data_IF_846627276053
#
_entry.id   IF_846627276053
#
_cell.length_a   1.000
_cell.length_b   1.000
_cell.length_c   1.000
_cell.angle_alpha   90.00
_cell.angle_beta   90.00
_cell.angle_gamma   90.00
#
_symmetry.space_group_name_H-M   'P 1'
#
loop_
_entity.id
_entity.type
_entity.pdbx_description
1 polymer ?
#
# COMPACT_ATOMS: atom_id res chain seq x y z
N UNK A 1 -43.98 48.08 19.36
CA UNK A 1 -43.47 46.29 18.33
C UNK A 1 -42.41 46.47 17.63
N UNK A 2 -40.91 47.03 18.17
CA UNK A 2 -39.91 46.96 17.76
C UNK A 2 -38.80 45.86 18.07
N UNK A 3 -38.66 45.13 19.09
CA UNK A 3 -38.05 44.72 20.10
C UNK A 3 -37.70 42.89 19.03
N UNK A 4 -38.97 42.54 18.82
CA UNK A 4 -38.99 41.44 17.87
C UNK A 4 -38.02 41.46 16.66
N UNK A 5 -38.60 42.26 15.79
CA UNK A 5 -37.97 42.59 14.64
C UNK A 5 -36.41 42.62 14.62
N UNK A 6 -36.19 43.25 15.65
CA UNK A 6 -34.22 43.12 15.94
C UNK A 6 -33.47 41.66 16.53
N UNK A 7 -34.35 41.10 17.09
CA UNK A 7 -34.15 39.94 17.46
C UNK A 7 -33.91 39.15 16.06
N UNK A 8 -34.90 38.64 15.51
CA UNK A 8 -35.04 38.28 13.80
C UNK A 8 -33.41 38.68 13.04
N UNK A 9 -33.22 39.86 12.90
CA UNK A 9 -32.03 40.37 12.34
C UNK A 9 -30.41 39.84 13.14
N UNK A 10 -30.59 39.65 14.48
CA UNK A 10 -29.57 38.76 15.33
C UNK A 10 -29.32 37.78 14.92
N UNK A 11 -30.54 37.19 14.66
CA UNK A 11 -30.50 35.45 14.07
C UNK A 11 -30.59 35.17 12.59
N UNK A 12 -30.43 36.36 11.72
CA UNK A 12 -29.94 35.57 10.75
C UNK A 12 -28.32 36.40 10.09
N UNK A 13 -27.38 36.68 11.22
CA UNK A 13 -26.23 36.82 11.10
C UNK A 13 -25.66 35.62 11.73
N UNK A 14 -26.02 34.42 11.75
CA UNK A 14 -25.08 32.96 11.91
C UNK A 14 -24.97 32.63 10.94
N UNK A 15 -23.51 32.99 10.37
CA UNK A 15 -22.96 32.13 9.36
C UNK A 15 -23.09 30.94 9.27
N UNK A 16 -23.76 29.89 7.94
CA UNK A 16 -24.35 28.23 8.06
C UNK A 16 -23.09 27.67 7.63
N UNK A 17 -21.84 28.10 8.13
CA UNK A 17 -20.64 27.72 8.16
C UNK A 17 -20.01 26.67 9.23
N UNK A 18 -20.53 25.34 8.62
CA UNK A 18 -20.30 23.96 8.94
C UNK A 18 -21.24 22.88 8.17
N UNK A 19 -20.48 23.55 6.76
CA UNK A 19 -20.97 21.99 5.75
C UNK A 19 -19.14 21.98 5.16
N UNK A 20 -17.83 22.22 6.07
CA UNK A 20 -17.11 21.62 5.61
C UNK A 20 -17.15 19.99 5.87
N UNK A 21 -17.96 19.41 4.99
CA UNK A 21 -17.52 17.99 4.39
C UNK A 21 -16.30 17.79 4.48
N UNK A 22 -16.01 16.91 5.69
CA UNK A 22 -14.66 16.14 5.44
C UNK A 22 -14.96 15.18 4.35
N UNK A 23 -14.67 15.46 3.24
CA UNK A 23 -14.32 14.70 2.43
C UNK A 23 -13.61 13.21 2.60
N UNK A 24 -13.09 12.91 3.97
CA UNK A 24 -11.97 12.30 4.12
C UNK A 24 -11.53 11.42 5.52
N UNK A 25 -12.78 11.22 6.37
CA UNK A 25 -13.04 10.89 6.77
C UNK A 25 -13.92 9.48 7.06
N UNK A 26 -12.68 8.61 6.86
CA UNK A 26 -12.94 6.66 6.32
C UNK A 26 -13.32 6.07 4.75
N UNK A 27 -12.45 6.48 3.99
CA UNK A 27 -12.13 5.58 2.87
C UNK A 27 -10.58 4.73 3.09
N UNK A 28 -9.94 4.64 4.29
CA UNK A 28 -9.26 3.81 4.67
C UNK A 28 -9.56 2.59 5.44
N UNK A 29 -10.57 2.06 4.46
CA UNK A 29 -11.18 0.80 5.48
C UNK A 29 -10.38 -0.34 4.66
N UNK A 30 -9.36 -0.48 3.75
CA UNK A 30 -8.96 -1.45 3.03
C UNK A 30 -8.02 -2.41 4.13
N UNK A 31 -8.04 -3.56 4.11
CA UNK A 31 -7.52 -4.39 4.94
C UNK A 31 -5.59 -4.62 3.76
N UNK A 32 -5.29 -5.21 4.55
CA UNK A 32 -3.77 -6.09 4.13
C UNK A 32 -4.10 -7.21 2.91
N UNK A 33 -3.79 -7.26 1.83
CA UNK A 33 -4.04 -8.10 0.56
C UNK A 33 -5.52 -8.11 0.15
N UNK A 34 -5.97 -6.38 0.18
CA UNK A 34 -7.24 -6.28 -0.53
C UNK A 34 -6.69 -5.28 -1.83
N UNK A 35 -7.50 -5.41 -2.60
CA UNK A 35 -7.11 -4.74 -4.42
C UNK A 35 -6.99 -3.31 -3.75
N UNK A 36 -6.27 -2.05 -4.30
CA UNK A 36 -6.30 -0.71 -4.10
C UNK A 36 -5.53 0.10 -5.27
N UNK A 37 -6.19 1.06 -5.22
CA UNK A 37 -5.61 2.30 -6.92
C UNK A 37 -4.77 2.87 -6.25
N UNK A 38 -5.55 3.90 -4.92
CA UNK A 38 -4.69 5.06 -4.31
C UNK A 38 -3.89 4.09 -2.76
N UNK A 39 -2.93 5.47 -2.15
CA UNK A 39 -2.60 5.11 -0.66
C UNK A 39 -3.74 5.13 0.75
N UNK A 40 -4.58 5.91 -0.22
CA UNK A 40 -5.35 6.61 0.66
C UNK A 40 -6.60 5.74 1.15
N UNK A 41 -7.01 4.54 0.14
CA UNK A 41 -7.65 3.20 0.62
C UNK A 41 -7.08 2.51 2.10
N UNK A 42 -5.97 1.50 1.39
CA UNK A 42 -5.20 0.97 2.70
C UNK A 42 -4.97 1.66 4.05
N UNK A 43 -5.41 0.92 5.23
CA UNK A 43 -5.67 1.10 6.54
C UNK A 43 -3.96 1.36 6.81
N UNK A 44 -3.01 0.99 5.95
CA UNK A 44 -1.61 0.96 6.24
C UNK A 44 -0.71 1.85 5.81
N UNK A 45 -1.97 2.94 4.64
CA UNK A 45 -1.03 3.78 3.20
C UNK A 45 -0.06 3.00 2.62
N UNK A 46 -0.73 2.01 2.68
CA UNK A 46 1.11 1.22 1.39
C UNK A 46 -0.11 0.45 0.46
N UNK A 47 -0.83 0.99 -0.65
CA UNK A 47 -0.76 0.30 -2.12
C UNK A 47 0.15 -0.08 -2.73
N UNK A 48 0.47 -1.17 -2.87
CA UNK A 48 1.83 -1.46 -3.52
C UNK A 48 1.60 -2.77 -5.06
N UNK A 49 2.14 -2.67 -6.44
CA UNK A 49 2.19 -3.39 -6.95
C UNK A 49 2.50 -4.63 -6.35
N UNK A 50 1.61 -6.14 -7.06
CA UNK A 50 2.49 -6.79 -6.72
C UNK A 50 3.18 -7.74 -8.13
N UNK A 51 4.71 -7.59 -8.10
CA UNK A 51 4.75 -8.13 -9.18
C UNK A 51 4.57 -9.74 -9.56
N UNK A 52 4.19 -10.46 -10.88
CA UNK A 52 4.49 -9.70 -11.77
C UNK A 52 2.64 -9.01 -12.15
N UNK A 53 1.87 -9.26 -11.55
CA UNK A 53 0.59 -8.75 -11.73
C UNK A 53 0.52 -6.78 -11.87
N UNK A 54 -0.18 -6.40 -12.65
CA UNK A 54 -0.41 -5.13 -12.54
C UNK A 54 -1.57 -4.30 -11.18
N UNK A 55 -2.17 -5.05 -10.81
CA UNK A 55 -3.32 -5.19 -9.63
C UNK A 55 -2.19 -4.97 -8.44
N UNK A 56 -2.37 -3.60 -7.82
CA UNK A 56 -1.40 -3.11 -6.47
C UNK A 56 -2.95 -3.92 -5.40
N UNK A 57 -2.20 -3.97 -4.38
CA UNK A 57 -2.78 -4.45 -2.98
C UNK A 57 -2.44 -3.62 -2.33
N UNK A 58 -2.92 -3.60 -1.22
CA UNK A 58 -2.62 -2.66 0.16
C UNK A 58 -1.70 -3.91 0.79
N UNK A 59 -0.48 -3.44 1.65
CA UNK A 59 0.50 -3.79 1.87
C UNK A 59 0.71 -3.90 4.04
N UNK A 60 0.91 -4.03 4.07
CA UNK A 60 2.01 -3.49 5.83
C UNK A 60 3.09 -2.84 5.38
N UNK A 61 3.19 -1.72 6.59
CA UNK A 61 4.15 -0.78 6.63
C UNK A 61 5.52 -1.81 7.12
N UNK A 62 6.54 -1.57 6.35
CA UNK A 62 8.44 -2.32 7.33
C UNK A 62 8.41 -1.32 8.91
N UNK A 63 9.19 -2.22 9.64
CA UNK A 63 9.53 -1.89 10.54
C UNK A 63 9.68 -0.52 10.66
N UNK A 64 10.43 0.43 9.30
CA UNK A 64 10.95 1.28 8.92
C UNK A 64 10.49 1.88 8.14
N UNK A 65 8.58 1.63 8.51
CA UNK A 65 7.41 2.72 7.98
C UNK A 65 7.48 2.90 6.67
N UNK A 66 8.23 1.86 5.47
CA UNK A 66 8.43 2.06 4.26
C UNK A 66 7.07 0.99 3.83
N UNK A 67 6.76 1.37 2.73
CA UNK A 67 5.57 0.51 1.51
C UNK A 67 6.68 -0.24 1.17
N UNK A 68 6.51 -1.61 1.27
CA UNK A 68 7.76 -2.20 0.42
C UNK A 68 6.78 -3.67 -0.21
N UNK A 69 6.62 -3.35 -1.96
CA UNK A 69 5.62 -4.68 -2.30
C UNK A 69 6.21 -6.12 -1.55
N UNK A 70 5.22 -6.43 -1.09
CA UNK A 70 5.29 -8.17 -0.78
C UNK A 70 6.26 -9.25 -1.74
N UNK A 71 7.23 -9.79 -1.17
CA UNK A 71 8.54 -10.06 -2.04
C UNK A 71 8.04 -11.49 -1.86
N UNK A 72 7.69 -12.19 -3.47
CA UNK A 72 7.52 -13.65 -3.79
C UNK A 72 8.37 -14.71 -2.87
N UNK A 73 7.84 -15.67 -2.75
CA UNK A 73 8.14 -16.84 -1.55
C UNK A 73 8.91 -17.87 -2.42
N UNK A 74 9.80 -18.28 -1.30
CA UNK A 74 10.80 -19.44 -2.51
C UNK A 74 10.05 -20.01 -3.35
N UNK A 75 10.69 -20.46 -4.76
CA UNK A 75 9.67 -21.45 -5.43
C UNK A 75 8.79 -20.81 -6.55
N UNK A 76 9.21 -19.49 -6.34
CA UNK A 76 8.11 -18.97 -7.07
C UNK A 76 8.69 -18.36 -8.46
N UNK A 77 8.33 -17.98 -9.86
CA UNK A 77 8.81 -17.62 -10.89
C UNK A 77 9.30 -15.82 -10.32
N UNK A 78 10.53 -15.57 -11.01
CA UNK A 78 10.90 -14.56 -11.22
C UNK A 78 11.85 -14.08 -12.38
N UNK A 79 11.98 -12.76 -12.22
CA UNK A 79 12.74 -11.69 -13.69
C UNK A 79 13.94 -11.33 -12.85
N UNK A 80 13.90 -10.82 -11.58
CA UNK A 80 15.27 -10.32 -10.39
C UNK A 80 15.15 -10.49 -9.34
N UNK A 81 16.53 -10.19 -9.03
CA UNK A 81 16.47 -10.42 -7.64
C UNK A 81 15.26 -10.18 -6.42
N UNK A 82 15.50 -8.73 -7.17
CA UNK A 82 14.51 -8.04 -5.81
C UNK A 82 12.97 -8.46 -5.89
N UNK A 83 12.51 -9.39 -6.72
CA UNK A 83 11.02 -9.69 -6.59
C UNK A 83 10.96 -10.78 -5.26
N UNK A 84 12.31 -11.71 -5.01
CA UNK A 84 12.29 -12.74 -4.32
C UNK A 84 12.66 -12.22 -2.53
N UNK A 85 11.96 -12.76 -1.77
CA UNK A 85 12.27 -12.81 -0.43
C UNK A 85 13.75 -12.86 -0.09
N UNK A 86 13.92 -13.63 -0.38
CA UNK A 86 15.69 -14.19 -0.39
C UNK A 86 16.57 -12.99 -0.93
N UNK A 87 16.09 -12.24 -1.60
CA UNK A 87 16.37 -11.64 -2.91
C UNK A 87 17.72 -12.66 -3.97
N UNK A 88 17.27 -13.73 -3.98
CA UNK A 88 18.41 -14.40 -5.25
C UNK A 88 16.69 -15.16 -6.05
N UNK A 89 17.13 -14.67 -7.36
CA UNK A 89 16.38 -15.15 -8.36
C UNK A 89 17.20 -15.93 -9.49
N UNK A 90 17.16 -17.02 -9.51
CA UNK A 90 18.25 -18.06 -10.08
C UNK A 90 17.38 -19.20 -11.13
N UNK A 91 18.08 -19.74 -12.10
CA UNK A 91 17.76 -20.92 -13.20
C UNK A 91 18.72 -21.91 -12.52
N UNK A 92 17.90 -23.30 -12.22
CA UNK A 92 18.57 -24.08 -11.52
C UNK A 92 19.15 -25.50 -12.56
N UNK A 93 18.67 -25.12 -13.87
CA UNK A 93 19.48 -25.44 -15.53
C UNK A 93 19.08 -24.78 -16.50
N UNK A 94 19.92 -24.76 -16.53
CA UNK A 94 20.04 -24.12 -18.69
C UNK A 94 18.50 -24.08 -18.91
N UNK A 95 17.94 -25.34 -19.02
CA UNK A 95 16.43 -25.19 -19.57
C UNK A 95 15.62 -24.68 -18.32
N UNK A 96 15.54 -24.51 -17.15
CA UNK A 96 14.57 -23.99 -16.21
C UNK A 96 14.68 -22.61 -16.23
N UNK A 97 13.22 -21.83 -16.04
CA UNK A 97 12.69 -21.28 -15.75
C UNK A 97 13.28 -20.41 -14.47
N UNK A 98 13.91 -18.97 -13.96
CA UNK A 98 14.13 -18.79 -12.89
C UNK A 98 13.20 -18.73 -11.77
N UNK A 99 13.49 -18.95 -10.47
CA UNK A 99 13.16 -19.02 -9.43
C UNK A 99 13.69 -18.32 -8.48
N UNK A 100 12.49 -17.81 -6.99
CA UNK A 100 13.20 -17.56 -6.25
C UNK A 100 13.93 -19.03 -5.19
N UNK A 101 14.87 -18.61 -4.54
CA UNK A 101 15.44 -19.65 -3.84
C UNK A 101 16.02 -18.83 -2.33
N UNK A 102 16.01 -19.71 -1.43
CA UNK A 102 16.73 -19.89 -0.44
C UNK A 102 18.62 -19.44 -0.50
N UNK A 103 18.63 -18.07 -0.13
CA UNK A 103 20.27 -17.86 0.19
C UNK A 103 20.70 -19.11 0.75
N UNK A 104 21.64 -20.17 0.77
CA UNK A 104 22.34 -21.38 1.31
C UNK A 104 23.70 -20.87 1.27
N UNK A 105 24.24 -19.93 0.54
CA UNK A 105 25.54 -19.40 0.76
C UNK A 105 26.42 -20.40 -0.32
N UNK A 106 25.53 -21.99 -0.54
CA UNK A 106 26.51 -22.76 -1.19
C UNK A 106 26.61 -22.56 -2.67
N UNK A 107 25.48 -21.33 -2.99
CA UNK A 107 25.74 -20.80 -4.73
C UNK A 107 26.04 -19.63 -4.56
N UNK A 108 27.14 -19.34 -4.88
CA UNK A 108 27.84 -18.06 -5.01
C UNK A 108 27.52 -16.79 -5.54
N UNK A 109 26.40 -16.64 -6.43
CA UNK A 109 25.49 -16.54 -7.35
C UNK A 109 24.43 -15.23 -6.67
N UNK A 110 24.67 -15.59 -4.82
CA UNK A 110 23.20 -14.98 -4.10
C UNK A 110 23.84 -14.76 -2.90
N UNK A 111 25.44 -14.64 -2.94
CA UNK A 111 26.23 -14.25 -1.38
C UNK A 111 25.96 -12.59 -0.87
N UNK A 112 25.33 -12.49 0.21
CA UNK A 112 25.51 -11.17 0.83
C UNK A 112 26.70 -10.49 0.57
N UNK A 113 26.87 -9.52 -0.04
CA UNK A 113 28.09 -8.70 -0.32
C UNK A 113 27.72 -7.62 1.02
#
# INVERSE_FOLDING_TARGET
MACVRHLLLLLSLLPMSMAWKPKSLFLFNKRTGEACSDHSECQSRCCVPNSPNPQAFCAAKTLFLQCVPRRKPDGARCGHHRECRSQCCIALSEVSCPRCVRRSGLLAQCLPL
#
